data_IF_260922861435
#
_entry.id   IF_260922861435
#
_cell.length_a   1.000
_cell.length_b   1.000
_cell.length_c   1.000
_cell.angle_alpha   90.00
_cell.angle_beta   90.00
_cell.angle_gamma   90.00
#
_symmetry.space_group_name_H-M   'P 1'
#
loop_
_entity.id
_entity.type
_entity.pdbx_description
1 polymer ?
#
# COMPACT_ATOMS: atom_id res chain seq x y z
N UNK A 1 13.61 18.54 -3.88
CA UNK A 1 13.77 17.63 -2.56
C UNK A 1 13.43 17.82 -1.33
N UNK A 2 13.09 18.91 -0.69
CA UNK A 2 12.22 19.40 0.69
C UNK A 2 11.00 18.66 1.01
N UNK A 3 10.10 18.17 0.02
CA UNK A 3 8.88 17.69 0.61
C UNK A 3 8.53 16.19 0.69
N UNK A 4 9.39 15.61 -0.14
CA UNK A 4 9.59 14.34 0.35
C UNK A 4 10.14 13.77 1.66
N UNK A 5 11.14 14.68 2.02
CA UNK A 5 11.58 14.71 3.53
C UNK A 5 10.55 14.65 4.91
N UNK A 6 9.38 15.97 4.33
CA UNK A 6 8.56 16.37 5.78
C UNK A 6 7.27 15.56 5.71
N UNK A 7 6.56 14.48 4.51
CA UNK A 7 6.34 13.30 4.77
C UNK A 7 6.92 12.36 5.42
N UNK A 8 7.89 11.68 5.52
CA UNK A 8 8.58 10.90 6.10
C UNK A 8 9.22 11.64 7.97
N UNK A 9 8.89 12.70 8.27
CA UNK A 9 9.07 13.42 9.35
C UNK A 9 8.06 12.51 10.19
N UNK A 10 7.06 12.90 9.64
CA UNK A 10 5.65 12.89 9.89
C UNK A 10 5.50 11.37 10.98
N UNK A 11 6.34 10.22 9.89
CA UNK A 11 6.06 9.17 9.68
C UNK A 11 7.58 8.31 10.21
N UNK A 12 8.39 9.01 11.17
CA UNK A 12 9.67 8.70 11.86
C UNK A 12 9.05 8.43 13.44
N UNK A 13 7.82 8.57 13.83
CA UNK A 13 7.62 7.98 14.85
C UNK A 13 7.38 6.70 14.72
N UNK A 14 7.66 5.71 16.36
CA UNK A 14 7.34 4.63 16.58
C UNK A 14 6.01 4.03 16.13
N UNK A 15 5.72 3.11 15.48
CA UNK A 15 4.00 2.66 14.68
C UNK A 15 3.51 2.46 15.58
N UNK A 16 3.35 2.74 17.15
CA UNK A 16 2.43 2.58 17.62
C UNK A 16 2.18 3.97 18.47
N UNK A 17 2.75 5.38 17.95
CA UNK A 17 2.87 6.65 18.49
C UNK A 17 2.17 7.78 17.16
N UNK A 18 2.29 7.02 15.81
CA UNK A 18 1.22 7.28 14.53
C UNK A 18 0.10 7.86 15.04
N UNK A 19 -0.34 8.54 15.21
CA UNK A 19 -1.71 9.53 15.15
C UNK A 19 -2.36 9.73 13.93
N UNK A 20 -3.81 9.23 13.81
CA UNK A 20 -4.61 9.63 12.69
C UNK A 20 -4.31 10.64 12.26
N UNK A 21 -3.89 11.67 12.84
CA UNK A 21 -3.79 13.34 12.53
C UNK A 21 -2.04 13.38 11.80
N UNK A 22 -1.71 12.45 12.16
CA UNK A 22 -0.20 12.79 11.34
C UNK A 22 -0.08 12.12 10.30
N UNK A 23 -1.33 10.57 9.94
CA UNK A 23 -1.34 10.12 8.71
C UNK A 23 -1.70 10.84 7.61
N UNK A 24 -2.85 11.91 8.28
CA UNK A 24 -3.43 12.84 7.36
C UNK A 24 -2.12 14.17 7.01
N UNK A 25 -1.54 14.10 7.91
CA UNK A 25 -0.39 15.62 7.48
C UNK A 25 0.32 14.65 6.90
N UNK A 26 0.80 13.32 7.43
CA UNK A 26 1.58 12.69 5.88
C UNK A 26 1.23 12.68 4.42
N UNK A 27 -0.34 12.04 3.96
CA UNK A 27 -0.61 12.23 3.00
C UNK A 27 -0.46 13.53 2.29
N UNK A 28 -1.18 14.29 3.22
CA UNK A 28 -1.11 15.58 2.22
C UNK A 28 -0.01 16.46 1.49
N UNK A 29 0.84 16.29 2.11
CA UNK A 29 2.62 16.45 2.04
C UNK A 29 3.13 15.75 1.50
N UNK A 30 3.02 13.99 1.45
CA UNK A 30 2.99 12.77 0.17
C UNK A 30 1.98 13.70 -1.07
N UNK A 31 0.89 13.79 -1.10
CA UNK A 31 0.09 14.12 -2.61
C UNK A 31 0.81 15.84 -3.30
N UNK A 32 0.90 16.57 -2.31
CA UNK A 32 1.80 17.68 -2.92
C UNK A 32 3.14 17.69 -3.50
N UNK A 33 4.08 16.89 -2.68
CA UNK A 33 4.96 16.14 -3.64
C UNK A 33 4.47 15.59 -4.90
N UNK A 34 3.43 14.86 -5.11
CA UNK A 34 3.36 13.76 -6.30
C UNK A 34 2.84 14.72 -7.26
N UNK A 35 1.97 15.45 -6.78
CA UNK A 35 1.65 17.37 -7.72
C UNK A 35 2.74 17.80 -8.74
N UNK A 36 3.86 18.01 -7.42
CA UNK A 36 5.28 18.49 -8.40
C UNK A 36 6.25 17.87 -9.32
N UNK A 37 6.22 16.71 -8.76
CA UNK A 37 6.53 15.69 -9.69
C UNK A 37 5.81 14.96 -10.86
N UNK A 38 4.97 15.09 -10.84
CA UNK A 38 3.76 15.13 -12.20
C UNK A 38 4.00 16.02 -13.40
N UNK A 39 4.06 17.45 -12.71
CA UNK A 39 4.59 18.98 -13.79
C UNK A 39 5.93 18.59 -13.75
N UNK A 40 6.94 17.83 -13.79
CA UNK A 40 8.11 18.09 -14.07
C UNK A 40 8.97 17.36 -14.74
N UNK A 41 8.54 17.25 -16.18
CA UNK A 41 9.28 16.21 -17.20
C UNK A 41 10.10 15.36 -17.00
N UNK A 42 11.52 16.39 -16.35
CA UNK A 42 12.84 15.67 -15.60
C UNK A 42 12.63 14.53 -14.31
N UNK A 43 11.15 14.51 -14.59
CA UNK A 43 11.25 13.62 -13.23
C UNK A 43 11.31 11.85 -13.25
N UNK A 44 11.97 10.73 -12.69
CA UNK A 44 12.37 9.90 -13.19
C UNK A 44 11.20 9.26 -12.52
N UNK A 45 10.68 7.79 -13.57
CA UNK A 45 9.89 7.32 -12.96
C UNK A 45 9.57 6.61 -11.63
N UNK A 46 10.87 6.10 -11.59
CA UNK A 46 11.25 5.39 -10.05
C UNK A 46 10.82 6.33 -9.19
N UNK A 47 11.20 7.52 -9.00
CA UNK A 47 11.10 8.15 -7.78
C UNK A 47 9.43 8.89 -7.36
N UNK A 48 8.38 8.89 -8.49
CA UNK A 48 6.71 8.74 -8.95
C UNK A 48 6.56 7.30 -8.14
N UNK A 49 7.21 6.48 -8.26
CA UNK A 49 6.73 4.74 -8.15
C UNK A 49 7.17 4.82 -6.67
N UNK A 50 8.11 5.25 -5.98
CA UNK A 50 8.37 5.39 -4.88
C UNK A 50 7.23 6.58 -3.57
N UNK A 51 6.93 7.34 -4.56
CA UNK A 51 6.13 7.98 -3.49
C UNK A 51 4.97 7.77 -3.65
N UNK A 52 4.38 7.34 -4.44
CA UNK A 52 3.31 6.29 -4.85
C UNK A 52 2.80 5.18 -3.74
N UNK A 53 4.23 4.26 -3.63
CA UNK A 53 4.21 3.84 -2.21
C UNK A 53 4.06 3.71 -1.07
N UNK A 54 4.39 5.49 -0.80
CA UNK A 54 4.21 5.48 0.36
C UNK A 54 2.69 6.41 0.36
N UNK A 55 2.49 6.99 -0.54
CA UNK A 55 0.73 7.36 -0.60
C UNK A 55 0.12 6.01 -0.19
N UNK A 56 0.35 5.28 -1.17
CA UNK A 56 -0.40 3.61 -0.55
C UNK A 56 -0.47 3.41 0.63
N UNK A 57 0.74 3.15 1.51
CA UNK A 57 0.72 2.91 2.67
C UNK A 57 0.21 3.84 3.56
N UNK A 58 0.07 4.98 3.19
CA UNK A 58 -0.35 5.74 3.97
C UNK A 58 -1.87 6.02 3.94
N UNK A 59 -3.00 5.55 2.58
CA UNK A 59 -4.02 5.60 2.37
C UNK A 59 -4.58 4.43 2.96
N UNK A 60 -3.60 3.24 3.25
CA UNK A 60 -4.35 1.84 3.80
C UNK A 60 -4.17 2.24 5.28
N UNK A 61 -3.21 2.73 6.14
CA UNK A 61 -3.45 2.64 7.18
C UNK A 61 -4.58 4.22 7.96
N UNK A 62 -4.96 4.91 6.73
CA UNK A 62 -6.19 5.80 7.14
C UNK A 62 -7.23 5.11 6.93
N UNK A 63 -7.10 3.92 6.04
CA UNK A 63 -8.63 3.13 6.40
C UNK A 63 -8.48 2.80 7.05
N UNK A 64 -7.69 1.94 7.79
CA UNK A 64 -7.24 0.26 9.13
C UNK A 64 -7.62 1.65 10.22
N UNK A 65 -7.74 3.02 10.58
CA UNK A 65 -7.88 3.55 11.63
C UNK A 65 -9.37 4.58 11.34
N UNK A 66 -9.56 4.03 10.29
CA UNK A 66 -11.18 4.95 9.99
C UNK A 66 -12.62 4.16 11.04
N UNK A 67 -13.07 4.86 11.65
CA UNK A 67 -13.87 4.22 12.18
C UNK A 67 -15.40 4.41 11.39
N UNK A 68 -15.77 5.21 10.22
CA UNK A 68 -16.27 4.95 9.54
C UNK A 68 -16.29 4.15 8.30
N UNK A 69 -17.34 3.36 7.40
CA UNK A 69 -17.00 2.03 6.56
C UNK A 69 -16.97 3.23 5.25
N UNK A 70 -17.44 4.36 5.19
CA UNK A 70 -17.52 4.97 3.37
C UNK A 70 -15.68 5.22 3.68
N UNK A 71 -15.29 6.25 4.97
CA UNK A 71 -14.23 6.81 5.00
C UNK A 71 -13.30 5.76 4.83
N UNK A 72 -13.26 4.17 5.37
CA UNK A 72 -12.96 3.23 5.13
C UNK A 72 -12.51 2.88 4.08
N UNK A 73 -13.69 2.54 3.09
CA UNK A 73 -13.45 2.39 1.32
C UNK A 73 -12.74 3.08 0.82
N UNK A 74 -13.24 4.59 1.57
CA UNK A 74 -12.51 5.44 0.60
C UNK A 74 -11.02 5.68 0.34
N UNK A 75 -10.46 5.36 1.48
CA UNK A 75 -8.77 5.33 1.68
C UNK A 75 -8.61 4.42 1.05
N UNK A 76 -8.85 2.79 0.85
CA UNK A 76 -8.56 1.53 0.59
C UNK A 76 -8.53 1.92 -1.05
N UNK A 77 -9.47 2.50 -1.54
CA UNK A 77 -9.92 2.92 -3.26
C UNK A 77 -8.68 3.98 -3.11
N UNK A 78 -8.24 4.66 -2.74
CA UNK A 78 -6.97 5.33 -2.73
C UNK A 78 -5.65 4.81 -2.82
N UNK A 79 -5.72 4.09 -1.58
CA UNK A 79 -4.57 3.31 -1.31
C UNK A 79 -4.23 2.70 -2.90
N UNK A 80 -5.19 1.96 -3.42
CA UNK A 80 -5.56 0.82 -4.65
C UNK A 80 -5.01 1.52 -5.82
N UNK A 81 -5.46 3.20 -6.05
CA UNK A 81 -5.08 4.01 -7.03
C UNK A 81 -3.40 4.03 -7.26
N UNK A 82 -2.83 4.75 -5.62
CA UNK A 82 -1.77 4.29 -5.85
C UNK A 82 -0.72 3.76 -6.43
N UNK A 83 -1.46 2.73 -5.43
CA UNK A 83 -0.59 1.32 -5.76
C UNK A 83 -0.17 1.10 -7.54
N UNK A 84 -1.61 0.49 -7.79
CA UNK A 84 -1.47 0.63 -9.72
C UNK A 84 -0.67 1.92 -10.28
N UNK A 85 -0.39 3.04 -10.15
CA UNK A 85 0.14 4.24 -10.52
C UNK A 85 1.52 3.93 -9.61
N UNK A 86 2.21 3.21 -8.85
CA UNK A 86 3.79 2.92 -8.73
C UNK A 86 4.05 1.73 -9.08
N UNK A 87 3.19 0.78 -9.95
CA UNK A 87 3.45 -0.09 -10.19
C UNK A 87 3.52 0.09 -11.74
N UNK A 88 3.15 0.71 -12.44
CA UNK A 88 2.70 1.74 -13.90
C UNK A 88 4.12 2.26 -13.83
N UNK A 89 4.51 2.72 -12.94
CA UNK A 89 5.83 3.30 -13.16
C UNK A 89 6.92 2.78 -12.33
N UNK A 90 7.03 1.45 -12.07
CA UNK A 90 8.06 1.11 -11.73
C UNK A 90 8.57 -0.33 -13.37
N UNK A 91 7.26 -0.32 -13.81
CA UNK A 91 7.57 -0.80 -15.03
C UNK A 91 8.38 -0.19 -16.06
N UNK A 92 8.80 1.28 -16.01
CA UNK A 92 9.05 1.95 -16.88
C UNK A 92 10.40 2.04 -16.43
N UNK A 93 10.67 1.61 -15.33
CA UNK A 93 11.99 1.62 -14.80
C UNK A 93 12.85 0.38 -15.28
N UNK A 94 12.63 -0.57 -15.88
CA UNK A 94 13.04 -1.83 -16.01
C UNK A 94 13.93 -2.39 -14.87
N UNK A 95 13.34 -2.42 -13.74
CA UNK A 95 13.65 -2.77 -12.62
C UNK A 95 12.93 -4.19 -12.00
N UNK A 96 13.12 -5.01 -12.26
CA UNK A 96 12.24 -6.52 -12.09
C UNK A 96 11.75 -6.52 -10.50
N UNK A 97 13.21 -6.30 -10.02
CA UNK A 97 13.05 -5.97 -8.45
C UNK A 97 11.79 -4.96 -7.68
N UNK A 98 11.99 -3.98 -8.61
CA UNK A 98 10.88 -2.89 -7.85
C UNK A 98 9.44 -3.09 -8.61
N UNK A 99 9.17 -3.60 -9.61
CA UNK A 99 8.04 -4.54 -10.29
C UNK A 99 7.36 -5.43 -9.15
N UNK A 100 8.09 -6.69 -8.77
CA UNK A 100 7.91 -7.41 -8.05
C UNK A 100 7.50 -6.94 -6.62
N UNK A 101 7.94 -5.86 -5.99
CA UNK A 101 7.64 -5.22 -5.01
C UNK A 101 6.64 -4.56 -4.91
N UNK A 102 6.31 -4.10 -6.23
CA UNK A 102 5.17 -3.13 -6.26
C UNK A 102 3.86 -4.00 -6.61
N UNK A 103 3.92 -5.21 -7.64
CA UNK A 103 2.57 -6.26 -7.54
C UNK A 103 2.25 -6.68 -6.20
N UNK A 104 3.23 -6.60 -5.47
CA UNK A 104 3.22 -7.82 -3.81
C UNK A 104 2.20 -6.39 -3.32
N UNK A 105 2.99 -4.86 -2.73
CA UNK A 105 1.80 -4.17 -2.08
C UNK A 105 0.78 -3.95 -3.06
N UNK A 106 0.52 -4.29 -4.45
CA UNK A 106 -1.08 -3.92 -4.68
C UNK A 106 -1.45 -5.57 -4.19
N UNK A 107 -1.14 -6.71 -4.01
CA UNK A 107 -1.66 -7.32 -3.62
C UNK A 107 -1.97 -7.28 -2.17
N UNK A 108 -1.34 -7.01 -1.94
CA UNK A 108 -1.25 -6.81 -0.34
C UNK A 108 -2.86 -5.67 0.03
N UNK A 109 -2.77 -4.28 -0.89
CA UNK A 109 -4.34 -3.67 -0.84
C UNK A 109 -5.30 -3.96 -1.61
N UNK A 110 -5.14 -5.23 -2.61
CA UNK A 110 -6.06 -5.72 -2.82
C UNK A 110 -7.20 -7.04 -1.96
N UNK A 111 -6.27 -7.82 -0.82
CA UNK A 111 -6.49 -8.45 0.15
C UNK A 111 -7.33 -7.47 1.41
N UNK A 112 -6.49 -5.86 1.54
CA UNK A 112 -7.41 -5.37 2.48
C UNK A 112 -8.85 -4.94 2.26
N UNK A 113 -9.07 -4.56 0.63
CA UNK A 113 -9.87 -3.99 0.02
C UNK A 113 -10.97 -5.39 0.36
N UNK A 114 -11.09 -6.19 -0.10
CA UNK A 114 -11.49 -7.70 0.04
C UNK A 114 -12.32 -7.65 1.52
N UNK A 115 -11.16 -7.61 2.48
CA UNK A 115 -11.73 -7.50 4.04
C UNK A 115 -12.71 -6.04 4.32
N UNK A 116 -12.12 -5.19 3.76
CA UNK A 116 -13.70 -3.52 4.14
C UNK A 116 -14.74 -4.21 3.15
N UNK A 117 -14.68 -4.75 2.06
CA UNK A 117 -16.18 -5.20 1.19
C UNK A 117 -16.52 -6.21 1.93
N UNK A 118 -15.81 -7.28 2.57
CA UNK A 118 -16.73 -7.96 3.44
C UNK A 118 -17.62 -7.61 4.26
N UNK A 119 -16.54 -6.46 5.58
CA UNK A 119 -17.04 -5.73 7.05
C UNK A 119 -18.58 -5.04 6.25
N UNK A 120 -18.52 -4.30 5.07
CA UNK A 120 -19.11 -3.44 4.51
C UNK A 120 -20.93 -4.22 3.70
N UNK A 121 -20.57 -5.62 3.51
CA UNK A 121 -21.79 -6.44 3.53
C UNK A 121 -21.65 -7.20 4.56
N UNK A 122 -21.41 -6.51 5.47
CA UNK A 122 -22.23 -7.09 6.74
C UNK A 122 -21.35 -8.70 6.87
N UNK A 123 -20.88 -9.48 6.24
CA UNK A 123 -20.50 -11.04 5.61
C UNK A 123 -18.83 -11.10 6.25
N UNK A 124 -18.39 -12.29 7.33
CA UNK A 124 -17.00 -12.72 7.68
C UNK A 124 -16.37 -12.40 6.58
N UNK A 125 -15.05 -12.06 6.44
CA UNK A 125 -13.87 -11.81 5.48
C UNK A 125 -13.63 -13.78 5.07
N UNK A 126 -13.60 -14.36 5.66
CA UNK A 126 -13.19 -15.89 5.07
C UNK A 126 -14.78 -15.93 4.51
N UNK A 127 -15.44 -15.91 4.52
CA UNK A 127 -16.69 -16.22 3.72
C UNK A 127 -16.66 -15.44 2.73
N UNK A 128 -16.26 -14.07 2.18
CA UNK A 128 -16.30 -13.34 0.89
C UNK A 128 -15.44 -14.18 0.02
N UNK A 129 -16.26 -13.72 -1.02
CA UNK A 129 -16.13 -14.61 -2.18
C UNK A 129 -15.13 -14.25 -3.09
N UNK A 130 -14.42 -13.18 -2.89
CA UNK A 130 -12.70 -12.81 -3.41
C UNK A 130 -11.93 -12.74 -2.95
N UNK A 131 -12.22 -13.67 -1.23
CA UNK A 131 -11.29 -13.78 -0.26
C UNK A 131 -9.61 -15.17 -0.83
N UNK A 132 -10.60 -16.27 -1.49
CA UNK A 132 -9.72 -17.08 -2.26
C UNK A 132 -8.66 -16.62 -2.89
N UNK A 133 -9.49 -15.74 -3.84
CA UNK A 133 -8.14 -14.87 -5.11
C UNK A 133 -7.67 -14.30 -4.36
N UNK A 134 -7.67 -13.15 -3.63
CA UNK A 134 -6.88 -12.29 -2.94
C UNK A 134 -5.50 -12.94 -1.84
N UNK A 135 -5.89 -14.23 -1.60
CA UNK A 135 -5.03 -14.86 -0.49
C UNK A 135 -3.85 -15.45 -1.58
N UNK A 136 -4.97 -16.38 -2.87
CA UNK A 136 -3.25 -17.08 -3.85
C UNK A 136 -2.91 -15.93 -4.11
N UNK A 137 -3.15 -15.06 -4.41
CA UNK A 137 -2.90 -13.18 -5.15
C UNK A 137 -1.43 -13.08 -4.86
N UNK A 138 -1.74 -12.87 -3.14
CA UNK A 138 -0.79 -12.29 -1.92
C UNK A 138 0.50 -13.96 -2.17
N UNK A 139 0.04 -14.34 -1.89
CA UNK A 139 1.17 -15.69 -1.88
C UNK A 139 1.95 -15.95 -2.85
N UNK A 140 1.11 -15.86 -3.79
CA UNK A 140 1.85 -15.62 -5.40
C UNK A 140 2.92 -14.81 -5.22
N UNK A 141 2.26 -13.44 -4.72
CA UNK A 141 3.74 -12.50 -5.42
C UNK A 141 4.79 -12.30 -4.14
N UNK A 142 4.44 -12.91 -3.18
CA UNK A 142 5.54 -13.03 -2.09
C UNK A 142 6.60 -14.24 -2.34
N UNK A 143 5.76 -15.43 -3.06
CA UNK A 143 7.01 -16.60 -3.33
C UNK A 143 7.98 -15.55 -4.89
N UNK A 144 7.16 -14.77 -5.83
CA UNK A 144 7.96 -14.24 -6.27
C UNK A 144 9.11 -13.04 -6.02
N UNK A 145 8.99 -12.70 -4.79
CA UNK A 145 9.58 -11.53 -4.05
C UNK A 145 11.02 -12.56 -3.38
N UNK A 146 10.70 -13.85 -3.39
CA UNK A 146 12.17 -14.42 -3.05
C UNK A 146 13.40 -14.96 -4.03
N UNK A 147 12.85 -14.50 -4.98
CA UNK A 147 13.63 -14.84 -6.62
C UNK A 147 14.59 -13.86 -5.74
N UNK A 148 14.32 -12.93 -5.32
CA UNK A 148 15.60 -11.24 -5.50
C UNK A 148 16.82 -11.68 -3.92
N UNK A 149 17.69 -12.10 -4.20
CA UNK A 149 18.52 -12.54 -3.37
C UNK A 149 18.74 -10.97 -2.73
N UNK A 150 18.91 -9.71 -2.82
CA UNK A 150 19.06 -8.46 -1.87
C UNK A 150 17.68 -8.02 -1.27
N UNK A 151 16.76 -8.74 -1.57
CA UNK A 151 15.44 -8.08 -1.06
C UNK A 151 15.63 -8.89 0.71
N UNK A 152 14.97 -8.15 1.57
CA UNK A 152 14.74 -8.47 3.29
C UNK A 152 13.28 -9.02 2.95
N UNK A 153 13.19 -10.19 2.74
CA UNK A 153 12.15 -10.65 2.43
C UNK A 153 11.36 -11.03 4.01
N UNK A 154 11.80 -10.87 4.82
CA UNK A 154 11.82 -10.96 5.97
C UNK A 154 10.48 -10.07 6.81
N UNK A 155 10.83 -8.85 5.82
CA UNK A 155 9.43 -7.81 6.33
C UNK A 155 8.26 -7.89 5.43
N UNK A 156 8.58 -8.80 3.88
CA UNK A 156 7.76 -9.20 3.18
C UNK A 156 6.54 -9.85 3.50
N UNK A 157 7.21 -11.28 3.81
CA UNK A 157 6.73 -11.97 5.06
C UNK A 157 5.66 -11.76 6.41
N UNK A 158 6.07 -10.54 7.35
CA UNK A 158 5.57 -10.32 8.18
C UNK A 158 4.44 -8.92 7.77
N UNK A 159 4.69 -8.56 6.24
CA UNK A 159 3.53 -7.79 6.08
C UNK A 159 2.52 -8.98 4.90
N UNK A 160 2.58 -9.60 4.57
CA UNK A 160 2.21 -10.96 3.52
C UNK A 160 1.25 -11.54 4.90
N UNK A 161 1.77 -11.78 6.12
CA UNK A 161 0.69 -12.86 7.27
C UNK A 161 -0.17 -11.62 8.13
N UNK A 162 0.13 -10.32 8.30
CA UNK A 162 -0.99 -9.09 8.57
C UNK A 162 -1.73 -9.35 7.28
N UNK A 163 -1.49 -9.44 6.56
CA UNK A 163 -2.68 -9.06 5.38
C UNK A 163 -4.15 -10.41 5.38
N UNK A 164 -2.96 -11.44 4.60
CA UNK A 164 -3.87 -12.84 5.40
C UNK A 164 -4.64 -12.73 6.63
N UNK A 165 -4.00 -12.16 7.74
CA UNK A 165 -4.64 -12.61 9.36
C UNK A 165 -6.05 -11.33 8.94
N UNK A 166 -6.34 -10.52 8.31
CA UNK A 166 -7.67 -9.90 7.96
C UNK A 166 -8.80 -11.29 7.05
N UNK A 167 -7.97 -11.62 5.92
CA UNK A 167 -8.78 -12.47 5.25
C UNK A 167 -8.83 -13.89 5.94
N UNK A 168 -8.54 -14.46 6.81
CA UNK A 168 -8.63 -15.55 7.79
C UNK A 168 -8.57 -15.76 9.57
N UNK A 169 -9.09 -14.10 9.54
CA UNK A 169 -9.46 -14.44 11.76
C UNK A 169 -9.63 -15.69 11.88
N UNK A 170 -9.24 -15.88 13.42
CA UNK A 170 -8.90 -16.89 14.02
C UNK A 170 -10.65 -16.87 14.59
#
# INVERSE_FOLDING_TARGET
>A
MAIFNLGNTHLKLPPDRIARHDLVKAHQNFAKALNYLKNDPSTPPKQVSRLCQKLMETSIRLSMTARESAARKQHADQGREYAKTALENARKCEDECMVAQAEFMLACVGAWKVYVAARMSRVEPSSHPKREGAEVLLEQRLEELRRFPHLDVEVYEAQARKYLGYLRPR
#
